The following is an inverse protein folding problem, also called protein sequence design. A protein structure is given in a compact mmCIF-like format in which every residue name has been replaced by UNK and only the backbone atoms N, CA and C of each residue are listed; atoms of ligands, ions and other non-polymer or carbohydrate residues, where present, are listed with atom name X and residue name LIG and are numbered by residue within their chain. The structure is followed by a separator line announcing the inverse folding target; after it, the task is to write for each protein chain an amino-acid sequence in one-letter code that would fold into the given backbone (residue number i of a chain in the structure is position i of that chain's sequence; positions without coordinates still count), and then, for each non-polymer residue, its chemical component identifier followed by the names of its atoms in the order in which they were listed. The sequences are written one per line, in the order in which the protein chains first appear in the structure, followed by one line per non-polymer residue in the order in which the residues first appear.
data_IF_811096397437
#
_entry.id   IF_811096397437
#
_cell.length_a   1.000
_cell.length_b   1.000
_cell.length_c   1.000
_cell.angle_alpha   90.00
_cell.angle_beta   90.00
_cell.angle_gamma   90.00
#
_symmetry.space_group_name_H-M   'P 1'
#
loop_
_entity.id
_entity.type
_entity.pdbx_description
1 polymer ?
#
# COMPACT_ATOMS: atom_id res chain seq x y z
N UNK A 1 -18.68 -5.23 10.24
CA UNK A 1 -17.50 -4.73 11.08
C UNK A 1 -16.57 -5.92 11.32
N UNK A 2 -16.97 -7.29 11.69
CA UNK A 2 -16.38 -8.36 11.95
C UNK A 2 -15.47 -8.73 10.43
N UNK A 3 -15.91 -8.57 9.00
CA UNK A 3 -15.27 -8.93 7.89
C UNK A 3 -13.54 -8.29 7.65
N UNK A 4 -13.70 -6.65 8.12
CA UNK A 4 -12.85 -6.09 7.80
C UNK A 4 -11.61 -6.02 9.44
N UNK A 5 -11.91 -6.69 10.49
CA UNK A 5 -11.38 -7.07 11.64
C UNK A 5 -9.98 -8.43 10.44
N UNK A 6 -11.09 -9.22 10.32
CA UNK A 6 -10.20 -10.69 10.38
C UNK A 6 -9.51 -10.41 9.41
N UNK A 7 -9.68 -9.31 7.84
CA UNK A 7 -9.44 -9.13 7.05
C UNK A 7 -7.86 -8.60 7.41
N UNK A 8 -7.56 -7.21 7.88
CA UNK A 8 -6.87 -6.69 8.76
C UNK A 8 -5.92 -7.51 9.58
N UNK A 9 -6.24 -8.24 10.58
CA UNK A 9 -5.66 -9.24 11.17
C UNK A 9 -4.91 -10.20 10.84
N UNK A 10 -5.79 -10.78 9.21
CA UNK A 10 -4.74 -12.01 9.26
C UNK A 10 -3.60 -11.30 8.56
N UNK A 11 -3.63 -10.19 7.21
CA UNK A 11 -3.02 -9.67 6.40
C UNK A 11 -1.74 -9.02 7.79
N UNK A 12 -2.12 -8.66 8.97
CA UNK A 12 -0.95 -8.12 9.92
C UNK A 12 -0.21 -9.44 10.36
N UNK A 13 -1.27 -10.52 10.72
CA UNK A 13 0.00 -12.15 10.91
C UNK A 13 0.78 -12.44 9.94
N UNK A 14 0.45 -12.17 8.77
CA UNK A 14 1.30 -12.27 7.53
C UNK A 14 2.98 -11.86 7.51
N UNK A 15 3.41 -12.05 7.74
CA UNK A 15 5.14 -11.43 7.28
C UNK A 15 5.11 -10.92 6.10
N UNK A 16 5.05 -12.31 5.28
CA UNK A 16 5.06 -11.34 3.78
C UNK A 16 4.21 -10.62 3.16
N UNK A 17 3.27 -10.05 4.09
CA UNK A 17 1.93 -9.04 3.80
C UNK A 17 2.69 -7.79 3.80
N UNK A 18 2.83 -6.85 2.73
CA UNK A 18 3.29 -5.95 2.82
C UNK A 18 2.39 -4.69 3.41
N UNK A 19 2.46 -3.63 3.38
CA UNK A 19 1.79 -2.41 4.12
C UNK A 19 2.55 -1.20 3.58
N UNK A 20 1.28 -0.17 2.73
CA UNK A 20 1.54 0.97 2.90
C UNK A 20 0.37 2.00 2.94
N UNK A 21 0.82 3.27 4.04
CA UNK A 21 -0.30 4.03 4.17
C UNK A 21 0.56 5.96 3.70
N UNK A 22 -0.70 6.41 3.65
CA UNK A 22 -0.64 7.74 2.44
C UNK A 22 -1.17 8.00 1.24
N UNK A 23 -0.99 8.67 0.44
CA UNK A 23 -1.21 8.70 -0.71
C UNK A 23 -0.83 8.70 -2.08
N UNK A 24 -0.72 9.18 -3.07
CA UNK A 24 -0.45 8.74 -4.43
C UNK A 24 0.64 9.86 -4.83
N UNK A 25 2.33 9.49 -4.50
CA UNK A 25 3.43 10.31 -4.27
C UNK A 25 4.10 10.68 -2.97
N UNK A 26 2.99 10.14 -2.09
CA UNK A 26 3.50 10.36 -0.47
C UNK A 26 3.07 9.27 -0.04
N UNK A 27 4.04 7.79 0.49
CA UNK A 27 3.71 7.22 1.54
C UNK A 27 4.98 6.42 2.28
N UNK A 28 4.29 5.93 3.33
CA UNK A 28 5.07 5.03 4.66
C UNK A 28 4.58 3.20 3.97
N UNK A 29 5.60 2.64 3.84
CA UNK A 29 5.61 1.14 4.12
C UNK A 29 5.97 0.81 5.03
N UNK A 30 5.35 -0.34 5.39
CA UNK A 30 5.48 -1.24 6.40
C UNK A 30 5.99 -2.73 5.77
N UNK A 31 7.23 -3.09 6.17
CA UNK A 31 7.11 -4.48 5.51
C UNK A 31 8.14 -5.06 6.92
N UNK A 32 8.27 -6.21 7.18
CA UNK A 32 8.85 -6.81 8.37
C UNK A 32 9.34 -8.18 7.69
N UNK A 33 11.00 -8.73 8.15
CA UNK A 33 11.27 -10.36 7.89
C UNK A 33 10.52 -10.85 8.39
N UNK A 34 10.28 -12.25 7.76
CA UNK A 34 9.45 -13.42 8.81
C UNK A 34 10.22 -13.44 10.48
N UNK A 35 11.47 -13.99 10.27
CA UNK A 35 12.21 -13.66 11.95
C UNK A 35 12.60 -12.61 12.70
N UNK A 36 11.89 -11.68 11.74
CA UNK A 36 12.04 -10.27 12.77
C UNK A 36 11.03 -10.25 13.72
N UNK A 37 11.31 -9.68 14.99
CA UNK A 37 10.53 -9.58 16.50
C UNK A 37 9.65 -8.36 15.95
N UNK A 38 8.13 -8.87 15.88
CA UNK A 38 7.60 -7.85 15.96
C UNK A 38 6.55 -8.16 17.21
N UNK A 39 6.16 -6.85 18.00
CA UNK A 39 5.24 -6.94 19.16
C UNK A 39 3.52 -6.50 18.83
N UNK A 40 2.67 -7.16 18.82
CA UNK A 40 1.55 -6.38 19.49
C UNK A 40 1.46 -5.22 19.63
N UNK A 41 0.35 -4.38 19.62
CA UNK A 41 0.62 -3.22 20.20
C UNK A 41 0.28 -2.97 21.56
N UNK A 42 0.48 -2.43 22.39
CA UNK A 42 0.07 -2.24 24.15
C UNK A 42 -1.34 -1.67 24.12
N UNK A 43 -1.66 -0.74 23.47
CA UNK A 43 -2.63 0.11 23.64
C UNK A 43 -4.14 -0.44 22.91
N UNK A 44 -4.32 -1.68 22.21
CA UNK A 44 -5.42 -2.04 21.71
C UNK A 44 -5.66 -1.77 20.68
N UNK A 45 -4.74 -0.84 19.57
CA UNK A 45 -4.59 -0.62 18.44
C UNK A 45 -4.22 -1.87 17.42
N UNK A 46 -5.01 -2.36 16.41
CA UNK A 46 -4.46 -3.13 15.51
C UNK A 46 -3.19 -2.90 14.51
N UNK A 47 -2.44 -3.67 15.10
CA UNK A 47 -0.52 -3.34 14.81
C UNK A 47 0.23 -4.01 15.35
N UNK A 48 1.54 -3.92 14.65
CA UNK A 48 2.75 -4.37 14.86
C UNK A 48 4.03 -3.47 15.19
N UNK A 49 4.57 -3.56 15.86
CA UNK A 49 5.93 -2.64 16.05
C UNK A 49 7.32 -3.58 16.04
N UNK A 50 8.27 -3.19 15.42
CA UNK A 50 10.00 -3.72 15.04
C UNK A 50 10.29 -2.86 16.02
N UNK A 51 11.68 -3.52 15.85
CA UNK A 51 12.80 -1.73 16.18
C UNK A 51 13.02 -1.15 14.74
N UNK A 52 12.51 -1.21 13.81
CA UNK A 52 12.70 -0.63 12.50
C UNK A 52 11.48 0.04 12.30
N UNK A 53 10.87 0.32 12.71
CA UNK A 53 9.30 1.07 12.69
C UNK A 53 7.98 0.04 13.23
N UNK A 54 6.83 0.67 12.52
CA UNK A 54 5.58 -0.42 12.60
C UNK A 54 4.23 0.20 11.83
N UNK A 55 3.33 -0.30 12.14
CA UNK A 55 1.65 0.34 11.80
C UNK A 55 0.81 0.20 13.09
N UNK A 56 0.23 0.89 12.71
CA UNK A 56 -1.09 1.04 13.82
C UNK A 56 -2.19 1.66 13.05
N UNK A 57 -3.82 0.37 13.80
CA UNK A 57 -5.08 1.09 12.27
C UNK A 57 -5.89 0.56 13.50
N UNK A 58 -6.61 1.96 13.24
CA UNK A 58 -7.83 2.07 13.58
C UNK A 58 -9.16 1.81 12.42
N UNK A 59 -10.06 0.62 12.80
CA UNK A 59 -11.09 0.75 11.92
C UNK A 59 -11.91 1.83 12.10
N UNK A 60 -12.94 1.59 10.93
CA UNK A 60 -13.94 2.73 10.32
C UNK A 60 -14.72 1.92 9.96
N UNK A 61 -15.95 2.11 10.40
CA UNK A 61 -16.90 1.60 9.58
C UNK A 61 -17.37 2.23 8.41
N UNK A 62 -17.04 3.00 7.93
CA UNK A 62 -17.11 3.54 6.39
C UNK A 62 -16.19 3.23 5.70
N UNK A 63 -15.02 2.35 6.09
CA UNK A 63 -13.95 2.13 5.38
C UNK A 63 -14.28 0.96 3.99
N UNK A 64 -13.89 0.63 3.43
CA UNK A 64 -14.12 0.37 1.82
C UNK A 64 -13.10 -0.47 1.04
N UNK A 65 -12.85 -1.86 1.59
CA UNK A 65 -11.84 -2.64 1.13
C UNK A 65 -12.31 -2.73 -0.42
N UNK A 66 -10.94 -2.63 -1.81
CA UNK A 66 -11.10 -2.05 -3.43
C UNK A 66 -9.91 -3.52 -3.38
N UNK A 67 -10.32 -5.00 -3.37
CA UNK A 67 -9.34 -6.08 -4.00
C UNK A 67 -9.17 -5.69 -5.66
N UNK A 68 -7.94 -5.13 -6.48
CA UNK A 68 -7.44 -5.63 -7.53
C UNK A 68 -6.26 -5.89 -8.18
N UNK A 69 -6.00 -6.16 -9.53
CA UNK A 69 -4.79 -6.41 -10.14
C UNK A 69 -4.63 -5.80 -11.01
N UNK A 70 -3.54 -5.49 -11.12
CA UNK A 70 -2.74 -4.85 -12.63
C UNK A 70 -1.91 -5.18 -13.78
N UNK A 71 -2.65 -5.40 -15.05
CA UNK A 71 -1.39 -6.25 -15.71
C UNK A 71 -0.21 -5.11 -16.01
N UNK A 72 1.00 -5.28 -15.89
CA UNK A 72 2.55 -4.95 -15.98
C UNK A 72 3.56 -5.62 -16.89
N UNK A 73 4.05 -4.83 -17.74
CA UNK A 73 5.37 -5.43 -18.35
C UNK A 73 6.13 -6.58 -17.59
N UNK A 74 6.02 -7.64 -17.87
CA UNK A 74 6.12 -9.22 -17.23
C UNK A 74 5.85 -9.48 -16.06
N UNK A 75 4.53 -8.99 -15.86
CA UNK A 75 3.59 -9.94 -15.29
C UNK A 75 2.46 -9.01 -14.60
N UNK A 76 1.92 -9.01 -13.33
CA UNK A 76 0.97 -8.15 -12.92
C UNK A 76 1.41 -7.59 -11.56
N UNK A 77 0.80 -7.04 -10.84
CA UNK A 77 0.43 -6.46 -9.58
C UNK A 77 -0.90 -6.74 -8.67
N UNK A 78 -1.29 -6.93 -7.78
CA UNK A 78 -2.00 -7.15 -6.84
C UNK A 78 -2.00 -6.16 -5.61
N UNK A 79 -3.30 -5.59 -5.01
CA UNK A 79 -3.26 -5.17 -3.93
C UNK A 79 -4.59 -4.83 -3.36
N UNK A 80 -5.41 -4.64 -2.26
CA UNK A 80 -6.20 -4.77 -1.62
C UNK A 80 -6.37 -2.79 -1.00
N UNK A 81 -7.07 -2.16 -1.89
CA UNK A 81 -6.97 -0.37 -1.39
C UNK A 81 -7.89 -0.55 -0.21
N UNK A 82 -7.83 0.04 0.19
CA UNK A 82 -8.46 0.93 2.09
C UNK A 82 -8.87 2.29 1.57
N UNK A 83 -10.62 2.14 1.38
CA UNK A 83 -10.87 3.18 0.98
C UNK A 83 -11.77 3.80 1.90
N UNK A 84 -11.74 5.27 2.25
CA UNK A 84 -12.63 5.87 2.68
C UNK A 84 -13.29 6.58 1.57
N UNK A 85 -14.76 7.09 1.80
CA UNK A 85 -15.37 8.45 1.28
C UNK A 85 -14.67 9.48 1.46
N UNK A 86 -14.77 10.46 -0.15
CA UNK A 86 -13.78 11.44 -0.24
C UNK A 86 -13.96 12.44 0.69
N UNK A 87 -15.32 12.69 0.73
CA UNK A 87 -16.33 13.60 2.22
C UNK A 87 -15.86 13.04 3.43
N UNK A 88 -15.24 12.17 3.70
CA UNK A 88 -15.06 11.38 5.27
C UNK A 88 -13.02 11.86 5.73
N UNK A 89 -12.80 12.62 4.54
CA UNK A 89 -11.45 12.95 4.45
C UNK A 89 -11.09 13.86 5.23
N UNK A 90 -9.78 14.05 6.33
CA UNK A 90 -9.62 15.16 7.33
C UNK A 90 -9.83 16.50 6.78
N UNK A 91 -10.39 17.85 7.48
CA UNK A 91 -10.53 18.81 6.58
C UNK A 91 -8.75 19.71 6.41
N UNK A 92 -8.88 21.00 5.74
CA UNK A 92 -7.79 21.41 5.32
C UNK A 92 -6.49 21.02 5.98
N UNK A 93 -5.33 20.81 5.03
CA UNK A 93 -4.05 19.72 5.57
C UNK A 93 -3.35 21.41 5.36
N UNK A 94 -2.46 21.05 6.55
CA UNK A 94 -1.31 22.00 6.66
C UNK A 94 -0.13 22.19 5.19
N UNK A 95 -0.22 23.75 5.18
CA UNK A 95 0.97 23.60 4.15
C UNK A 95 2.51 24.37 4.46
N UNK A 96 2.85 24.40 5.85
CA UNK A 96 4.06 25.08 6.09
C UNK A 96 4.40 24.04 7.72
N UNK A 97 5.75 23.78 7.87
CA UNK A 97 5.80 22.53 8.38
C UNK A 97 5.41 23.43 10.06
N UNK A 98 5.21 22.45 10.55
CA UNK A 98 4.07 22.72 12.26
C UNK A 98 4.39 22.01 13.03
N UNK A 99 5.23 22.70 13.99
CA UNK A 99 5.29 21.71 15.52
C UNK A 99 3.81 20.78 16.07
N UNK A 100 3.77 19.81 16.27
CA UNK A 100 2.64 19.24 16.66
C UNK A 100 2.86 19.02 18.87
N UNK A 101 4.09 19.02 18.94
CA UNK A 101 4.25 18.89 20.48
C UNK A 101 4.74 17.58 20.49
N UNK A 102 4.54 16.68 21.79
CA UNK A 102 5.34 15.04 21.67
C UNK A 102 4.01 14.56 21.44
N UNK A 103 4.93 13.15 20.72
CA UNK A 103 4.21 12.44 20.03
C UNK A 103 3.42 11.34 21.19
N UNK A 104 2.25 11.65 21.81
CA UNK A 104 1.74 10.79 22.47
C UNK A 104 1.09 9.69 21.82
N UNK A 105 1.01 9.27 20.64
CA UNK A 105 0.45 8.51 19.79
C UNK A 105 1.52 7.40 19.12
N UNK A 106 2.98 7.60 20.01
CA UNK A 106 3.72 6.48 19.05
C UNK A 106 3.47 5.17 19.48
N UNK A 107 3.89 4.61 18.12
CA UNK A 107 4.07 3.56 18.32
C UNK A 107 4.63 2.41 19.43
N UNK A 108 5.95 3.07 19.99
CA UNK A 108 6.96 2.58 20.98
C UNK A 108 6.53 3.74 22.05
N UNK A 109 6.58 3.35 23.78
CA UNK A 109 6.69 4.40 24.73
C UNK A 109 7.49 5.02 24.78
N UNK A 110 9.27 4.86 24.33
CA UNK A 110 10.29 5.12 23.96
C UNK A 110 10.34 6.66 23.25
N UNK A 111 9.71 6.75 22.27
CA UNK A 111 9.07 7.41 20.91
C UNK A 111 7.99 8.48 21.58
N UNK A 112 7.24 8.33 22.69
CA UNK A 112 6.34 9.42 23.24
C UNK A 112 6.59 10.82 23.17
N UNK A 113 7.64 10.76 23.99
CA UNK A 113 8.19 12.01 24.19
C UNK A 113 8.85 13.21 23.48
N UNK A 114 9.62 12.24 21.91
CA UNK A 114 9.80 13.10 21.00
C UNK A 114 9.01 14.00 20.23
N UNK A 115 9.53 15.02 19.76
CA UNK A 115 8.31 16.53 19.23
C UNK A 115 8.32 15.68 18.13
N UNK A 116 7.02 15.93 17.54
CA UNK A 116 6.84 15.78 15.83
C UNK A 116 6.27 16.89 15.54
N UNK A 117 6.70 16.94 14.17
CA UNK A 117 6.66 17.73 12.88
C UNK A 117 5.91 17.69 12.28
N UNK A 118 4.87 18.18 11.25
CA UNK A 118 3.91 18.50 10.22
C UNK A 118 4.76 18.79 9.32
N UNK A 119 5.26 18.12 8.48
CA UNK A 119 6.21 18.31 7.18
C UNK A 119 5.45 20.26 6.20
N UNK A 120 4.32 20.01 6.19
CA UNK A 120 3.91 20.89 6.11
C UNK A 120 3.14 20.71 4.42
N UNK A 121 2.89 19.67 3.93
CA UNK A 121 2.86 19.38 2.40
C UNK A 121 1.57 19.08 1.95
N UNK A 122 0.24 19.33 2.75
CA UNK A 122 -0.75 20.04 2.65
C UNK A 122 -1.60 18.39 2.02
N UNK A 123 -1.32 17.18 2.46
CA UNK A 123 -2.13 16.23 1.64
C UNK A 123 -3.25 16.08 2.65
N UNK A 124 -4.47 16.00 2.10
CA UNK A 124 -5.97 15.07 2.59
C UNK A 124 -6.20 13.44 3.07
N UNK A 125 -4.83 13.00 2.79
CA UNK A 125 -5.26 11.34 3.45
C UNK A 125 -3.72 11.53 4.32
N UNK A 126 -3.00 11.91 4.33
CA UNK A 126 -2.13 11.33 5.39
C UNK A 126 -0.93 13.26 5.93
N UNK A 127 -1.13 12.78 7.38
CA UNK A 127 0.02 14.25 7.88
C UNK A 127 1.58 13.26 7.40
N UNK A 128 2.47 13.83 6.64
CA UNK A 128 3.87 13.19 6.90
C UNK A 128 4.52 13.97 8.10
N UNK A 129 4.68 13.82 9.15
CA UNK A 129 5.59 14.28 10.23
C UNK A 129 7.02 13.23 9.96
N UNK A 130 7.80 14.35 10.71
CA UNK A 130 9.29 13.88 11.29
C UNK A 130 9.08 14.01 13.03
N UNK A 131 9.76 13.31 13.69
CA UNK A 131 9.75 12.97 15.11
C UNK A 131 11.24 12.85 15.38
N UNK A 132 11.26 13.49 16.49
CA UNK A 132 12.81 13.85 17.22
C UNK A 132 12.83 14.39 18.36
N UNK A 133 14.15 14.28 18.86
CA UNK A 133 14.82 14.72 20.23
C UNK A 133 16.03 14.96 19.77
N UNK A 134 16.44 15.22 18.68
CA UNK A 134 17.85 15.78 18.14
C UNK A 134 17.90 16.99 18.19
N UNK A 135 18.87 18.07 18.82
CA UNK A 135 18.70 19.31 19.41
C UNK A 135 18.82 19.81 17.81
N UNK A 136 19.79 19.55 17.18
CA UNK A 136 20.17 20.05 16.14
C UNK A 136 19.02 19.28 14.49
N UNK A 137 18.54 18.73 14.72
CA UNK A 137 17.00 18.18 13.91
C UNK A 137 16.19 19.77 14.23
N UNK A 138 15.62 19.32 15.45
CA UNK A 138 14.53 20.48 16.17
C UNK A 138 14.84 21.52 15.86
N UNK A 139 16.17 22.16 16.15
CA UNK A 139 16.86 23.81 15.75
C UNK A 139 16.56 23.92 14.33
N UNK A 140 16.63 22.73 13.22
CA UNK A 140 16.68 22.76 12.00
C UNK A 140 15.06 23.35 11.41
N UNK A 141 14.65 22.35 11.70
CA UNK A 141 13.16 22.02 10.99
C UNK A 141 12.32 23.81 11.57
N UNK A 142 12.63 23.83 13.16
CA UNK A 142 11.86 25.34 13.21
C UNK A 142 12.31 26.35 12.76
N UNK A 143 13.48 26.58 12.13
CA UNK A 143 14.09 27.47 11.09
C UNK A 143 12.93 27.36 9.83
N UNK A 144 12.06 26.40 9.51
CA UNK A 144 11.75 26.26 8.02
C UNK A 144 10.44 27.30 8.00
N UNK A 145 10.47 28.24 7.30
CA UNK A 145 9.70 29.28 7.13
C UNK A 145 8.36 28.64 5.93
N UNK A 146 8.00 27.31 5.93
CA UNK A 146 7.28 26.72 4.80
C UNK A 146 7.45 25.06 4.54
N UNK A 147 6.60 24.58 3.68
CA UNK A 147 6.78 23.00 3.48
C UNK A 147 8.38 22.44 3.93
N UNK A 148 8.81 21.60 4.50
CA UNK A 148 9.85 20.40 4.32
C UNK A 148 9.82 19.41 3.17
N UNK A 149 10.82 19.19 2.30
CA UNK A 149 10.75 17.72 1.28
C UNK A 149 11.43 16.49 2.33
N UNK A 150 11.16 15.93 2.08
CA UNK A 150 11.63 14.27 2.38
C UNK A 150 12.35 14.24 1.52
N UNK A 151 13.81 14.80 1.19
CA UNK A 151 15.22 14.49 0.74
C UNK A 151 16.26 13.50 1.48
N UNK A 152 16.64 13.81 0.97
CA UNK A 152 18.14 12.98 1.49
C UNK A 152 18.72 13.46 2.41
N UNK A 153 18.53 14.74 2.97
CA UNK A 153 18.85 15.41 4.07
C UNK A 153 17.82 14.62 5.12
N UNK A 154 16.74 14.30 5.09
CA UNK A 154 15.96 13.63 6.00
C UNK A 154 16.12 12.27 6.16
N UNK A 155 16.25 11.96 4.67
CA UNK A 155 16.39 10.55 5.07
C UNK A 155 18.13 10.39 5.28
N UNK A 156 18.98 11.16 5.42
CA UNK A 156 20.46 10.74 6.02
C UNK A 156 20.21 11.37 7.66
N UNK A 157 19.66 11.88 8.34
CA UNK A 157 19.06 11.99 9.62
C UNK A 157 18.38 10.40 10.10
N UNK A 158 17.34 10.27 9.46
CA UNK A 158 16.65 8.85 9.70
C UNK A 158 17.88 7.49 9.73
N UNK A 159 18.65 7.33 8.77
CA UNK A 159 19.65 6.83 8.69
C UNK A 159 20.60 6.88 9.90
N UNK A 160 21.13 7.76 10.42
CA UNK A 160 21.80 7.70 11.29
C UNK A 160 20.85 7.54 13.06
N UNK A 161 19.42 7.43 12.67
CA UNK A 161 18.91 7.39 13.81
C UNK A 161 18.63 8.96 14.66
N UNK A 162 18.77 10.15 14.25
CA UNK A 162 18.38 11.18 14.71
C UNK A 162 17.07 11.63 14.55
N UNK A 163 16.23 10.73 13.86
CA UNK A 163 14.62 11.26 13.73
C UNK A 163 14.61 9.64 13.17
N UNK A 164 12.63 9.61 13.55
CA UNK A 164 11.65 8.82 12.56
C UNK A 164 10.76 9.53 11.87
N UNK A 165 9.98 9.03 10.75
CA UNK A 165 9.14 9.27 9.33
C UNK A 165 7.80 8.76 10.30
N UNK A 166 6.95 9.59 10.41
CA UNK A 166 5.88 8.93 10.71
C UNK A 166 4.31 9.30 9.89
N UNK A 167 3.64 8.73 9.30
CA UNK A 167 2.76 9.29 8.16
C UNK A 167 1.30 8.53 9.21
N UNK A 168 0.72 10.03 9.02
CA UNK A 168 -0.58 9.43 10.16
C UNK A 168 -1.72 9.98 9.56
N UNK A 169 -2.91 9.25 8.92
CA UNK A 169 -4.38 9.48 8.60
C UNK A 169 -4.75 8.90 9.43
N UNK A 170 -6.29 9.26 8.68
CA UNK A 170 -7.70 8.87 9.01
C UNK A 170 -7.75 7.30 9.55
N UNK A 171 -7.26 6.44 9.05
CA UNK A 171 -6.64 4.69 9.23
C UNK A 171 -5.78 4.54 10.10
N UNK A 172 -5.16 5.76 10.57
CA UNK A 172 -3.86 5.03 11.57
C UNK A 172 -2.83 5.79 11.24
N UNK A 173 -1.75 4.92 11.39
CA UNK A 173 -0.44 5.43 11.04
C UNK A 173 0.29 4.40 11.03
N UNK A 174 1.63 4.58 10.05
CA UNK A 174 2.99 4.26 9.95
C UNK A 174 4.13 4.96 10.16
N UNK A 175 4.96 4.55 11.15
CA UNK A 175 6.00 4.47 11.71
C UNK A 175 7.39 4.06 10.96
N UNK A 176 8.22 4.50 10.61
CA UNK A 176 9.89 4.39 9.89
C UNK A 176 10.68 4.84 10.88
N UNK A 177 11.52 4.14 11.68
CA UNK A 177 12.30 4.47 12.80
C UNK A 177 13.65 4.01 12.55
N UNK A 178 13.90 3.26 11.37
CA UNK A 178 15.32 3.26 10.62
C UNK A 178 15.35 2.40 9.42
N UNK A 179 16.08 2.94 8.38
CA UNK A 179 16.17 2.12 7.03
C UNK A 179 17.04 1.36 7.29
N UNK A 180 16.70 -0.07 6.58
CA UNK A 180 18.12 -0.69 6.21
C UNK A 180 17.92 -1.60 5.54
N UNK A 181 19.11 -2.97 4.67
CA UNK A 181 18.33 -4.08 3.63
C UNK A 181 16.79 -4.66 3.90
N UNK A 182 16.19 -4.44 3.12
CA UNK A 182 14.70 -4.38 2.57
C UNK A 182 14.90 -6.67 2.57
N UNK A 183 13.63 -6.96 3.06
CA UNK A 183 12.35 -5.86 3.10
C UNK A 183 12.33 -5.40 4.52
N UNK A 184 11.84 -4.29 4.79
CA UNK A 184 12.11 -3.60 5.79
C UNK A 184 10.86 -2.04 5.51
N UNK A 185 10.87 -1.49 6.54
CA UNK A 185 10.12 -0.28 6.56
C UNK A 185 10.71 0.73 5.48
N UNK A 186 9.65 1.58 4.99
CA UNK A 186 10.32 2.65 3.98
C UNK A 186 9.34 3.91 3.85
N UNK A 187 9.64 5.11 3.58
CA UNK A 187 9.15 6.25 3.38
C UNK A 187 9.53 6.85 1.65
N UNK A 188 8.39 7.72 1.36
CA UNK A 188 8.89 8.22 0.34
C UNK A 188 7.83 9.74 0.22
N UNK A 189 8.54 10.65 -0.71
CA UNK A 189 7.76 11.80 -1.16
C UNK A 189 8.31 12.21 -2.30
N UNK A 190 8.29 11.88 -3.36
CA UNK A 190 8.64 12.59 -4.62
C UNK A 190 8.04 13.31 -4.81
N UNK A 191 8.54 14.95 -4.86
CA UNK A 191 7.53 15.97 -5.08
C UNK A 191 7.28 16.12 -6.61
N UNK A 192 7.97 15.40 -7.75
CA UNK A 192 7.10 15.57 -8.90
C UNK A 192 6.37 14.50 -9.34
N UNK A 193 5.97 13.37 -8.29
CA UNK A 193 4.74 12.34 -8.29
C UNK A 193 3.45 13.65 -7.46
N UNK A 194 4.32 13.98 -6.18
CA UNK A 194 3.00 14.93 -5.23
C UNK A 194 2.19 15.90 -6.46
N UNK A 195 3.41 16.93 -7.57
CA UNK A 195 2.67 17.44 -8.23
C UNK A 195 1.20 17.07 -9.50
N UNK A 196 1.23 15.35 -9.17
CA UNK A 196 0.35 15.26 -10.01
C UNK A 196 -0.77 15.44 -9.33
N UNK A 197 -1.13 15.77 -8.36
CA UNK A 197 -2.18 16.18 -7.54
C UNK A 197 -3.17 15.19 -7.65
N UNK A 198 -2.79 13.63 -8.07
CA UNK A 198 -3.55 12.59 -8.15
C UNK A 198 -3.72 11.83 -6.60
N UNK A 199 -5.24 11.50 -6.00
CA UNK A 199 -5.56 10.61 -4.88
C UNK A 199 -4.95 9.14 -4.83
N UNK A 200 -4.76 8.81 -6.38
CA UNK A 200 -4.50 7.32 -6.72
C UNK A 200 -3.72 7.21 -8.46
N UNK A 201 -3.08 6.11 -8.44
CA UNK A 201 -2.61 5.56 -9.63
C UNK A 201 -4.01 5.74 -10.48
N UNK A 202 -3.46 6.27 -11.82
CA UNK A 202 -4.79 5.66 -13.01
C UNK A 202 -5.20 4.22 -13.29
N UNK A 203 -4.62 3.47 -13.03
CA UNK A 203 -4.48 1.62 -13.09
C UNK A 203 -5.49 1.82 -12.22
N UNK A 204 -5.52 2.16 -11.01
CA UNK A 204 -6.03 1.43 -9.93
C UNK A 204 -7.66 1.72 -10.12
N UNK A 205 -8.56 0.49 -10.24
CA UNK A 205 -10.32 0.16 -10.38
C UNK A 205 -10.28 1.06 -9.00
N UNK A 206 -10.35 2.03 -8.64
CA UNK A 206 -11.20 2.56 -7.34
C UNK A 206 -12.17 3.33 -7.60
N UNK A 207 -13.59 2.69 -7.38
CA UNK A 207 -14.98 3.40 -7.72
C UNK A 207 -14.40 5.32 -7.38
N UNK A 208 -15.63 5.90 -8.00
CA UNK A 208 -15.88 7.15 -8.05
C UNK A 208 -16.45 7.39 -6.64
N UNK A 209 -15.95 8.84 -5.92
CA UNK A 209 -16.45 8.78 -4.45
C UNK A 209 -15.65 8.74 -3.58
N UNK A 210 -14.24 7.27 -4.18
CA UNK A 210 -13.66 6.60 -2.79
C UNK A 210 -12.38 7.42 -2.64
N UNK A 211 -11.52 7.20 -1.68
CA UNK A 211 -10.23 7.48 -1.96
C UNK A 211 -9.38 6.36 -1.42
N UNK A 212 -8.26 5.52 -1.74
CA UNK A 212 -7.11 5.38 -0.83
C UNK A 212 -6.54 5.53 0.12
N UNK A 213 -6.55 5.25 1.30
CA UNK A 213 -5.70 5.94 2.75
C UNK A 213 -4.65 4.87 3.03
N UNK A 214 -5.10 3.84 2.72
CA UNK A 214 -3.98 2.65 2.92
C UNK A 214 -3.71 1.50 1.42
N UNK A 215 -3.22 0.66 1.83
CA UNK A 215 -3.05 -0.60 0.65
C UNK A 215 -2.53 -1.54 1.91
N UNK A 216 -3.29 -2.93 1.42
CA UNK A 216 -2.61 -4.30 1.91
C UNK A 216 -1.74 -4.59 0.67
N UNK A 217 -0.61 -5.50 0.64
CA UNK A 217 0.01 -5.68 -0.18
C UNK A 217 0.14 -7.29 -0.29
N UNK A 218 -0.65 -8.35 -0.22
CA UNK A 218 -0.84 -9.70 -0.15
C UNK A 218 0.33 -9.96 -0.84
N UNK A 219 0.99 -11.02 -0.43
CA UNK A 219 2.20 -12.01 -0.94
C UNK A 219 1.86 -12.15 -2.12
N UNK A 220 2.85 -12.17 -3.30
CA UNK A 220 2.18 -12.62 -5.00
C UNK A 220 2.86 -13.95 -5.52
N UNK A 221 2.32 -14.65 -6.03
CA UNK A 221 2.27 -15.67 -6.29
C UNK A 221 3.52 -16.13 -7.14
N UNK A 222 4.38 -15.29 -7.85
CA UNK A 222 5.57 -15.53 -8.78
C UNK A 222 6.42 -14.53 -8.20
N UNK A 223 6.55 -13.59 -7.08
CA UNK A 223 7.53 -12.97 -6.51
C UNK A 223 7.96 -12.98 -4.68
N UNK A 224 8.38 -12.97 -4.30
CA UNK A 224 8.76 -12.92 -2.68
C UNK A 224 8.66 -11.24 -2.46
N UNK A 225 8.87 -11.23 -1.22
CA UNK A 225 8.71 -9.78 -0.74
C UNK A 225 9.66 -8.76 -0.72
N UNK A 226 11.12 -9.36 -1.48
CA UNK A 226 12.02 -8.63 -2.12
C UNK A 226 11.55 -8.04 -4.13
N UNK A 227 10.64 -9.01 -4.03
CA UNK A 227 10.50 -8.63 -5.64
C UNK A 227 11.06 -9.19 -6.69
N UNK A 228 11.71 -10.23 -5.57
CA UNK A 228 12.54 -11.38 -6.36
C UNK A 228 11.53 -12.51 -7.13
N UNK A 229 11.93 -12.97 -8.59
CA UNK A 229 11.16 -14.11 -9.08
C UNK A 229 11.40 -15.51 -7.91
N UNK A 230 10.59 -15.85 -7.84
CA UNK A 230 10.46 -17.30 -7.35
C UNK A 230 9.01 -18.32 -8.15
N UNK A 231 9.21 -19.82 -7.56
CA UNK A 231 8.22 -20.56 -8.63
C UNK A 231 6.99 -20.30 -8.19
N UNK A 232 6.26 -20.79 -8.91
CA UNK A 232 4.61 -20.03 -8.27
C UNK A 232 3.91 -21.03 -7.24
N UNK A 233 3.69 -20.02 -6.46
CA UNK A 233 3.09 -20.59 -5.40
C UNK A 233 1.71 -20.25 -5.06
N UNK A 234 1.05 -21.52 -5.00
CA UNK A 234 -0.77 -21.76 -5.84
C UNK A 234 -1.14 -21.38 -4.60
N UNK A 235 -0.61 -21.44 -3.44
CA UNK A 235 -1.24 -20.91 -1.97
C UNK A 235 -1.21 -19.22 -2.00
N UNK A 236 -0.65 -18.67 -2.23
CA UNK A 236 -0.78 -17.19 -2.41
C UNK A 236 -1.87 -16.76 -3.71
N UNK A 237 -1.60 -17.38 -4.87
CA UNK A 237 -2.12 -16.99 -5.53
C UNK A 237 -3.99 -17.07 -5.25
N UNK A 238 -4.52 -18.49 -4.57
CA UNK A 238 -5.41 -18.63 -4.07
C UNK A 238 -5.79 -17.99 -2.81
N UNK A 239 -4.81 -17.44 -2.15
CA UNK A 239 -5.55 -16.57 -0.87
C UNK A 239 -5.72 -15.31 -1.60
N UNK A 240 -5.01 -14.64 -2.56
CA UNK A 240 -5.75 -13.84 -3.11
C UNK A 240 -6.85 -13.55 -4.28
N UNK A 241 -7.11 -14.78 -5.13
CA UNK A 241 -8.45 -14.82 -5.72
C UNK A 241 -9.61 -14.93 -4.87
N UNK A 242 -9.62 -15.13 -3.61
CA UNK A 242 -10.60 -15.34 -2.40
C UNK A 242 -10.90 -13.87 -1.87
N UNK A 243 -9.62 -13.17 -1.86
CA UNK A 243 -9.42 -11.46 -1.80
C UNK A 243 -10.54 -10.65 -2.76
N UNK A 244 -10.11 -11.14 -3.89
CA UNK A 244 -10.67 -10.72 -5.45
C UNK A 244 -12.26 -11.31 -4.94
N UNK A 245 -12.71 -12.40 -4.85
CA UNK A 245 -13.96 -12.33 -5.03
C UNK A 245 -14.79 -11.63 -4.00
N UNK A 246 -14.03 -11.49 -2.73
CA UNK A 246 -15.12 -10.99 -2.07
C UNK A 246 -14.93 -9.62 -2.07
N UNK A 247 -13.65 -8.67 -2.55
CA UNK A 247 -13.94 -7.45 -2.16
C UNK A 247 -13.00 -6.73 -3.49
N UNK A 248 -13.29 -7.98 -4.57
CA UNK A 248 -13.18 -6.86 -6.06
C UNK A 248 -14.80 -6.53 -6.47
N UNK A 249 -14.01 -5.69 -7.84
CA UNK A 249 -15.17 -5.09 -9.01
C UNK A 249 -15.57 -6.78 -9.21
N UNK A 250 -16.76 -6.86 -8.86
CA UNK A 250 -17.69 -8.16 -9.65
C UNK A 250 -17.90 -8.11 -11.36
N UNK A 251 -17.88 -6.66 -11.98
CA UNK A 251 -17.30 -6.70 -13.52
C UNK A 251 -16.20 -6.93 -13.71
N UNK A 252 -14.96 -6.49 -12.90
CA UNK A 252 -13.73 -6.94 -13.67
C UNK A 252 -13.47 -8.30 -13.53
N UNK A 253 -14.35 -8.98 -12.28
CA UNK A 253 -13.87 -10.67 -11.78
C UNK A 253 -14.39 -11.45 -12.99
N UNK A 254 -16.02 -10.53 -13.39
CA UNK A 254 -16.78 -11.46 -14.58
C UNK A 254 -16.02 -11.37 -15.73
N UNK A 255 -15.66 -10.51 -16.45
CA UNK A 255 -14.65 -10.72 -17.69
C UNK A 255 -12.95 -11.24 -17.19
N UNK A 256 -12.06 -11.39 -16.07
CA UNK A 256 -11.55 -11.97 -15.57
C UNK A 256 -11.99 -14.20 -16.22
N UNK A 257 -12.94 -14.13 -15.11
CA UNK A 257 -13.90 -15.36 -15.49
C UNK A 257 -13.95 -15.89 -16.82
N UNK A 258 -14.63 -15.04 -17.51
CA UNK A 258 -15.22 -15.28 -18.83
C UNK A 258 -13.22 -15.72 -19.81
N UNK A 259 -12.48 -14.84 -19.29
CA UNK A 259 -11.02 -14.94 -20.49
C UNK A 259 -10.48 -16.36 -20.15
N UNK A 260 -10.83 -16.90 -18.74
CA UNK A 260 -10.51 -18.35 -18.10
C UNK A 260 -11.41 -19.42 -18.53
N UNK A 261 -12.47 -19.00 -19.29
CA UNK A 261 -13.53 -19.97 -19.67
C UNK A 261 -14.32 -20.47 -18.46
N UNK A 262 -14.30 -19.52 -17.33
CA UNK A 262 -14.99 -19.87 -16.06
C UNK A 262 -16.33 -19.12 -15.64
N UNK A 263 -16.93 -18.84 -17.17
CA UNK A 263 -17.86 -17.78 -16.81
C UNK A 263 -18.34 -17.29 -18.43
N UNK A 264 -19.89 -17.37 -18.19
CA UNK A 264 -20.28 -16.65 -19.77
C UNK A 264 -19.74 -14.99 -19.74
N UNK A 265 -18.99 -14.43 -21.35
CA UNK A 265 -19.03 -13.13 -21.68
C UNK A 265 -19.88 -12.06 -21.41
N UNK A 266 -19.23 -11.20 -20.34
CA UNK A 266 -20.10 -10.02 -20.14
C UNK A 266 -20.77 -9.12 -21.53
N UNK A 267 -22.23 -9.01 -21.31
CA UNK A 267 -23.42 -8.73 -22.34
C UNK A 267 -22.36 -7.06 -22.63
N UNK A 268 -21.92 -6.31 -22.47
CA UNK A 268 -21.04 -4.75 -22.81
C UNK A 268 -19.76 -5.09 -23.42
N UNK A 269 -19.32 -3.84 -24.73
CA UNK A 269 -17.95 -4.09 -24.90
C UNK A 269 -16.95 -3.92 -23.90
N UNK A 270 -15.87 -4.62 -24.12
CA UNK A 270 -14.56 -4.14 -23.14
C UNK A 270 -14.19 -2.64 -23.45
N UNK A 271 -13.81 -2.52 -22.14
CA UNK A 271 -13.52 -1.26 -21.86
C UNK A 271 -11.63 -1.19 -21.70
N UNK A 272 -11.12 -0.15 -21.20
CA UNK A 272 -9.46 -0.61 -20.54
C UNK A 272 -9.31 -1.41 -19.62
N UNK A 273 -10.27 -1.05 -18.79
CA UNK A 273 -10.25 -1.83 -17.26
C UNK A 273 -10.92 -3.32 -17.35
N UNK A 274 -11.15 -3.59 -18.24
CA UNK A 274 -11.74 -5.43 -18.73
C UNK A 274 -10.41 -5.62 -19.60
N UNK A 275 -10.25 -5.16 -20.41
CA UNK A 275 -9.26 -5.80 -21.13
C UNK A 275 -7.95 -5.83 -20.40
N UNK A 276 -7.41 -4.79 -19.44
CA UNK A 276 -6.32 -4.99 -17.85
C UNK A 276 -6.64 -6.52 -17.03
N UNK A 277 -8.16 -6.82 -16.84
CA UNK A 277 -8.32 -7.88 -16.24
C UNK A 277 -8.48 -9.45 -16.99
N UNK A 278 -8.43 -9.24 -18.28
CA UNK A 278 -8.17 -10.20 -19.44
C UNK A 278 -7.10 -10.65 -19.47
N UNK A 279 -6.21 -9.67 -19.51
CA UNK A 279 -4.36 -9.92 -19.77
C UNK A 279 -3.75 -10.46 -18.44
N UNK A 280 -4.46 -10.45 -17.28
CA UNK A 280 -4.03 -10.68 -16.24
C UNK A 280 -4.38 -11.82 -16.18
N UNK A 281 -5.76 -12.79 -16.30
CA UNK A 281 -6.13 -14.23 -16.75
C UNK A 281 -5.37 -14.55 -17.04
N UNK A 282 -4.89 -14.18 -18.19
CA UNK A 282 -4.01 -14.40 -19.44
C UNK A 282 -2.58 -14.67 -18.67
N UNK A 283 -1.85 -14.15 -18.06
CA UNK A 283 -0.77 -14.20 -17.81
C UNK A 283 -0.98 -15.18 -16.43
N UNK A 284 -2.21 -15.01 -15.74
CA UNK A 284 -2.00 -16.13 -14.43
C UNK A 284 -2.05 -17.36 -15.35
N UNK A 285 -2.90 -17.83 -16.59
CA UNK A 285 -2.84 -19.28 -16.77
C UNK A 285 -1.61 -19.84 -17.46
N UNK A 286 -1.20 -18.39 -18.33
CA UNK A 286 0.28 -18.64 -18.69
C UNK A 286 1.33 -19.66 -17.32
N UNK A 287 1.09 -18.58 -16.50
CA UNK A 287 1.85 -19.60 -15.03
C UNK A 287 1.16 -20.49 -13.87
N UNK A 288 0.75 -21.49 -15.05
CA UNK A 288 0.21 -22.32 -14.30
C UNK A 288 -1.18 -22.77 -13.42
N UNK A 289 -1.56 -21.22 -12.86
CA UNK A 289 -2.56 -21.04 -12.03
C UNK A 289 -3.90 -21.66 -12.51
N UNK A 290 -3.84 -21.84 -13.81
CA UNK A 290 -5.39 -22.18 -14.41
C UNK A 290 -4.99 -23.69 -15.40
N UNK A 291 -4.41 -24.74 -15.04
CA UNK A 291 -4.16 -25.68 -16.35
C UNK A 291 -5.06 -26.29 -16.78
N UNK A 292 -6.48 -26.21 -16.52
CA UNK A 292 -7.59 -26.43 -18.00
C UNK A 292 -7.64 -25.22 -18.48
N UNK A 293 -7.79 -24.34 -17.93
CA UNK A 293 -7.82 -23.34 -18.90
C UNK A 293 -6.63 -22.65 -19.82
N UNK A 294 -5.58 -23.26 -19.73
CA UNK A 294 -4.26 -23.06 -20.18
C UNK A 294 -4.44 -24.57 -21.74
N UNK A 295 -5.20 -25.38 -21.40
CA UNK A 295 -5.82 -26.26 -22.44
C UNK A 295 -6.36 -25.79 -23.62
N UNK A 296 -7.02 -24.93 -23.50
CA UNK A 296 -8.28 -24.52 -24.15
C UNK A 296 -8.28 -22.95 -24.68
N UNK A 297 -6.84 -22.40 -24.31
CA UNK A 297 -6.13 -21.20 -25.36
C UNK A 297 -5.62 -21.41 -26.61
N UNK A 298 -6.71 -21.38 -27.72
CA UNK A 298 -5.73 -21.32 -28.74
C UNK A 298 -4.86 -20.64 -29.15
N UNK A 299 -3.43 -21.32 -29.57
CA UNK A 299 -2.22 -20.59 -29.37
C UNK A 299 -2.07 -19.52 -30.33
N UNK A 300 -1.46 -18.02 -29.85
CA UNK A 300 -1.47 -17.37 -30.41
C UNK A 300 -0.77 -17.84 -32.34
N UNK A 301 -1.84 -16.96 -32.91
CA UNK A 301 -1.23 -17.60 -35.00
C UNK A 301 -0.16 -17.26 -34.75
N UNK A 302 0.99 -17.98 -35.61
CA UNK A 302 1.80 -17.16 -35.78
C UNK A 302 1.92 -16.06 -36.39
N UNK A 303 2.72 -15.06 -36.57
CA UNK A 303 2.49 -13.97 -37.50
C UNK A 303 3.21 -14.75 -38.80
N UNK A 304 2.14 -14.76 -39.87
CA UNK A 304 2.44 -14.48 -41.19
C UNK A 304 3.22 -13.06 -41.24
N UNK A 305 4.55 -13.38 -41.21
CA UNK A 305 5.41 -12.23 -42.33
C UNK A 305 6.24 -13.23 -43.46
N UNK A 306 5.38 -12.51 -45.04
CA UNK A 306 5.66 -12.56 -45.77
C UNK A 306 7.56 -12.86 -46.22
N UNK A 307 7.68 -13.51 -47.07
CA UNK A 307 8.96 -13.84 -47.91
C UNK A 307 9.82 -15.07 -47.72
#
# INVERSE_FOLDING_TARGET
MQPLRDLVSSALADPETGWSLGTFGAAAEFRRRPDEPAEPLRDGRLGLATRRGGIALGLRPDLVPVAYETALPGGWSHAVALCLPADSLRGPARRTCTELGPDRAALRPEASGRILFDLGLGLAQVDVCLRSDAPEVLARIRRAGGPVALDEGILADLRAGRLGLVFAGSLGRIEVEALGAPPGPRAYAPEAVLRLGRSHAATAPIPPGLVPVAHIHPAHPLRDALGRPRPFEARHHAGFQALLERWGDPDLLAWKRHRLGLGPRPGRPPDRRSRGAERVAAIQAACGAYPEAAQQGEAPAASVTDS
#
